data_IF_591290498912
#
_entry.id   IF_591290498912
#
_cell.length_a   1.000
_cell.length_b   1.000
_cell.length_c   1.000
_cell.angle_alpha   90.00
_cell.angle_beta   90.00
_cell.angle_gamma   90.00
#
_symmetry.space_group_name_H-M   'P 1'
#
loop_
_entity.id
_entity.type
_entity.pdbx_description
1 polymer ?
#
# COMPACT_ATOMS: atom_id res chain seq x y z
N UNK A 1 -17.72 1.55 0.49
CA UNK A 1 -18.32 0.48 -0.28
C UNK A 1 -18.14 0.32 -1.93
N UNK A 2 -19.13 1.14 -2.17
CA UNK A 2 -19.03 1.28 -3.53
C UNK A 2 -17.98 1.72 -3.89
N UNK A 3 -16.67 2.65 -3.44
CA UNK A 3 -15.85 3.17 -4.19
C UNK A 3 -14.79 1.59 -4.26
N UNK A 4 -14.89 0.79 -3.63
CA UNK A 4 -14.40 -0.36 -3.68
C UNK A 4 -14.51 -1.20 -4.52
N UNK A 5 -15.83 -1.78 -4.85
CA UNK A 5 -16.47 -2.48 -5.42
C UNK A 5 -15.84 -2.00 -7.28
N UNK A 6 -16.44 -0.87 -7.11
CA UNK A 6 -15.95 -0.31 -8.62
C UNK A 6 -14.34 -0.26 -8.99
N UNK A 7 -13.49 0.11 -8.18
CA UNK A 7 -12.30 0.21 -8.26
C UNK A 7 -12.06 -1.53 -8.49
N UNK A 8 -12.42 -2.45 -7.52
CA UNK A 8 -11.83 -3.79 -8.08
C UNK A 8 -12.75 -4.51 -9.44
N UNK A 9 -14.04 -3.85 -9.55
CA UNK A 9 -14.28 -4.50 -11.05
C UNK A 9 -13.50 -3.65 -12.35
N UNK A 10 -13.33 -2.72 -12.37
CA UNK A 10 -12.06 -2.00 -12.97
C UNK A 10 -10.73 -2.77 -13.46
N UNK A 11 -10.35 -2.69 -11.93
CA UNK A 11 -8.67 -3.83 -12.31
C UNK A 11 -9.03 -4.85 -12.47
N UNK A 12 -9.67 -5.50 -11.99
CA UNK A 12 -10.33 -7.63 -12.73
C UNK A 12 -10.43 -7.56 -14.10
N UNK A 13 -10.92 -6.46 -14.59
CA UNK A 13 -11.54 -6.54 -16.02
C UNK A 13 -10.04 -7.01 -17.16
N UNK A 14 -10.54 -7.97 -17.01
CA UNK A 14 -9.63 -8.97 -17.99
C UNK A 14 -9.25 -8.54 -19.87
N UNK A 15 -10.43 -7.86 -20.07
CA UNK A 15 -10.32 -6.97 -21.41
C UNK A 15 -8.92 -5.75 -21.50
N UNK A 16 -8.88 -5.13 -20.13
CA UNK A 16 -7.69 -3.97 -20.46
C UNK A 16 -6.21 -4.15 -20.25
N UNK A 17 -5.65 -3.65 -20.52
CA UNK A 17 -4.02 -3.33 -20.88
C UNK A 17 -3.95 -3.90 -19.14
N UNK A 18 -1.97 -4.54 -19.04
CA UNK A 18 -1.68 -4.61 -17.97
C UNK A 18 -1.30 -2.74 -17.61
N UNK A 19 -0.36 -2.24 -18.10
CA UNK A 19 -0.17 -0.77 -18.57
C UNK A 19 -1.58 0.08 -18.04
N UNK A 20 -2.87 -0.19 -18.58
CA UNK A 20 -4.00 0.57 -18.00
C UNK A 20 -4.48 0.08 -16.58
N UNK A 21 -4.38 -1.29 -16.37
CA UNK A 21 -4.60 -1.31 -14.77
C UNK A 21 -3.15 -1.00 -13.98
N UNK A 22 -2.28 -0.52 -14.50
CA UNK A 22 -1.49 0.04 -13.76
C UNK A 22 -1.67 1.63 -13.53
N UNK A 23 -1.88 1.89 -14.37
CA UNK A 23 -2.53 3.71 -14.96
C UNK A 23 -3.55 3.54 -13.29
N UNK A 24 -4.42 3.03 -13.98
CA UNK A 24 -5.72 3.32 -13.41
C UNK A 24 -5.57 2.95 -11.24
N UNK A 25 -4.19 1.33 -11.20
CA UNK A 25 -4.29 1.59 -9.89
C UNK A 25 -3.44 3.06 -9.27
N UNK A 26 -2.61 2.68 -9.92
CA UNK A 26 -2.19 3.79 -9.63
C UNK A 26 -2.92 5.22 -9.53
N UNK A 27 -3.87 5.75 -9.78
CA UNK A 27 -4.98 7.06 -9.71
C UNK A 27 -5.93 6.22 -8.29
N UNK A 28 -5.71 5.08 -8.23
CA UNK A 28 -6.49 5.08 -6.93
C UNK A 28 -5.65 4.81 -5.31
N UNK A 29 -4.56 4.45 -5.97
CA UNK A 29 -3.22 4.54 -5.06
C UNK A 29 -3.20 6.09 -4.41
N UNK A 30 -2.73 6.97 -5.27
CA UNK A 30 -2.50 7.92 -5.32
C UNK A 30 -4.13 8.98 -4.08
N UNK A 31 -5.14 8.38 -4.51
CA UNK A 31 -6.22 9.06 -4.27
C UNK A 31 -6.69 8.70 -2.73
N UNK A 32 -6.05 7.54 -1.92
CA UNK A 32 -7.18 6.90 -1.07
C UNK A 32 -5.79 6.70 -0.48
N UNK A 33 -4.80 6.33 -0.59
CA UNK A 33 -3.22 6.32 0.51
C UNK A 33 -2.55 7.51 0.68
N UNK A 34 -1.94 8.16 1.86
CA UNK A 34 -1.16 8.73 2.27
C UNK A 34 0.42 8.40 1.88
N UNK A 35 0.64 8.17 0.61
CA UNK A 35 1.97 7.77 0.44
C UNK A 35 2.72 8.51 0.85
N UNK A 36 3.02 10.15 0.95
CA UNK A 36 4.19 10.56 1.74
C UNK A 36 4.30 10.11 2.99
N UNK A 37 3.03 9.81 4.15
CA UNK A 37 2.98 9.56 5.04
C UNK A 37 3.95 7.98 5.65
N UNK A 38 3.19 6.62 4.38
CA UNK A 38 3.69 5.48 4.29
C UNK A 38 5.05 5.84 4.16
N UNK A 39 5.29 7.10 2.86
CA UNK A 39 7.14 6.52 2.45
C UNK A 39 7.89 7.26 3.91
N UNK A 40 7.62 8.02 4.89
CA UNK A 40 8.29 7.87 6.09
C UNK A 40 8.57 7.27 6.67
N UNK A 41 7.28 6.68 7.17
CA UNK A 41 7.26 5.42 7.94
C UNK A 41 7.96 4.36 7.54
N UNK A 42 8.08 4.09 6.32
CA UNK A 42 8.84 2.72 5.56
C UNK A 42 10.17 3.28 5.78
N UNK A 43 11.00 3.82 5.30
CA UNK A 43 11.90 4.21 5.54
C UNK A 43 12.71 4.30 6.95
N UNK A 44 11.95 4.57 8.11
CA UNK A 44 12.36 4.09 9.24
C UNK A 44 13.16 5.67 10.01
N UNK A 45 14.24 4.58 10.46
CA UNK A 45 15.48 5.45 10.99
C UNK A 45 15.66 6.74 9.62
N UNK A 46 15.90 5.98 8.73
CA UNK A 46 16.79 6.84 7.14
C UNK A 46 16.21 8.14 7.02
N UNK A 47 14.99 8.22 7.15
CA UNK A 47 13.86 9.40 7.47
C UNK A 47 14.50 10.95 7.19
N UNK A 48 14.78 10.57 9.11
CA UNK A 48 16.00 11.91 9.18
C UNK A 48 17.02 12.25 8.59
N UNK A 49 17.42 11.22 8.05
CA UNK A 49 19.12 11.41 7.52
C UNK A 49 19.22 11.73 5.92
N UNK A 50 17.93 11.28 5.37
CA UNK A 50 17.86 11.63 4.12
C UNK A 50 17.72 13.10 3.74
N UNK A 51 18.49 13.68 2.90
CA UNK A 51 18.24 14.79 2.07
C UNK A 51 16.82 15.14 1.23
N UNK A 52 16.01 16.43 1.41
CA UNK A 52 14.80 16.70 0.63
C UNK A 52 14.94 16.35 -0.59
N UNK A 53 15.85 15.62 -1.42
CA UNK A 53 15.86 15.10 -2.86
C UNK A 53 16.16 13.57 -2.84
N UNK A 54 16.30 12.84 -1.66
CA UNK A 54 16.25 11.51 -1.72
C UNK A 54 14.80 10.92 -1.20
N UNK A 55 14.51 11.93 -0.11
CA UNK A 55 12.92 12.10 0.09
C UNK A 55 11.69 11.99 -1.35
N UNK A 56 12.24 12.90 -1.89
CA UNK A 56 11.03 13.07 -2.97
C UNK A 56 11.37 12.22 -3.98
N UNK A 57 12.80 11.46 -4.31
CA UNK A 57 13.18 10.39 -5.36
C UNK A 57 12.99 9.46 -4.42
N UNK A 58 12.66 8.72 -3.32
CA UNK A 58 12.14 7.62 -2.65
C UNK A 58 10.58 7.65 -2.54
N UNK A 59 10.06 8.57 -2.26
CA UNK A 59 8.50 8.62 -2.55
C UNK A 59 7.98 7.84 -3.99
N UNK A 60 8.83 8.86 -5.07
CA UNK A 60 8.59 8.17 -6.53
C UNK A 60 8.51 7.08 -6.64
N UNK A 61 9.89 6.39 -6.07
CA UNK A 61 9.94 5.45 -6.40
C UNK A 61 9.60 4.09 -5.60
N UNK A 62 8.84 4.62 -4.22
CA UNK A 62 8.27 3.60 -3.33
C UNK A 62 7.07 3.49 -4.00
N UNK A 63 6.51 4.58 -4.16
CA UNK A 63 5.41 4.72 -5.22
C UNK A 63 4.51 3.73 -6.28
N UNK A 64 5.76 3.78 -7.30
CA UNK A 64 5.74 3.01 -8.39
C UNK A 64 6.23 1.93 -8.27
N UNK A 65 6.91 1.75 -7.61
CA UNK A 65 7.25 0.02 -6.82
C UNK A 65 5.95 -0.66 -6.12
N UNK A 66 5.33 -0.02 -5.77
CA UNK A 66 4.09 -0.58 -5.24
C UNK A 66 2.92 -0.84 -5.96
N UNK A 67 2.53 0.21 -6.81
CA UNK A 67 1.81 0.28 -8.28
C UNK A 67 2.40 -1.11 -9.22
N UNK A 68 3.46 -1.04 -9.08
CA UNK A 68 4.34 -2.26 -10.27
C UNK A 68 3.39 -3.54 -10.20
N UNK A 69 4.26 -3.48 -8.75
CA UNK A 69 4.36 -5.11 -7.55
C UNK A 69 2.32 -5.27 -7.24
N UNK A 70 1.90 -4.42 -7.18
CA UNK A 70 0.06 -5.01 -6.82
C UNK A 70 -0.53 -4.96 -7.86
N UNK A 71 -0.45 -4.07 -8.74
CA UNK A 71 -1.22 -3.98 -9.87
C UNK A 71 -1.37 -5.56 -10.74
N UNK A 72 -0.38 -5.69 -10.97
CA UNK A 72 -0.57 -7.50 -11.62
C UNK A 72 -0.98 -8.50 -10.75
N UNK A 73 -1.70 -8.48 -9.23
CA UNK A 73 -2.10 -9.33 -8.43
C UNK A 73 -3.54 -9.15 -8.64
N UNK A 74 -3.81 -8.13 -9.60
CA UNK A 74 -5.34 -8.04 -9.67
C UNK A 74 -5.75 -8.85 -11.13
N UNK A 75 -4.61 -9.66 -11.43
CA UNK A 75 -5.30 -10.50 -12.92
C UNK A 75 -4.97 -12.02 -12.14
N UNK A 76 -5.27 -12.41 -10.76
CA UNK A 76 -5.16 -13.49 -9.99
C UNK A 76 -6.53 -13.63 -9.68
N UNK A 77 -7.56 -12.16 -9.81
CA UNK A 77 -8.62 -12.19 -8.86
C UNK A 77 -9.50 -13.00 -9.77
N UNK A 78 -10.51 -14.04 -8.91
CA UNK A 78 -11.68 -15.36 -9.53
C UNK A 78 -12.83 -14.72 -8.68
N UNK A 79 -13.68 -13.56 -8.57
CA UNK A 79 -14.66 -13.27 -7.66
C UNK A 79 -14.61 -13.07 -6.10
N UNK A 80 -13.40 -12.82 -5.65
CA UNK A 80 -13.58 -12.41 -4.37
C UNK A 80 -14.39 -11.07 -3.89
N UNK A 81 -14.84 -11.04 -2.74
CA UNK A 81 -15.30 -10.02 -2.15
C UNK A 81 -15.00 -9.56 -0.45
N UNK A 82 -15.04 -8.37 -0.64
CA UNK A 82 -14.68 -7.91 0.54
C UNK A 82 -15.59 -7.48 1.03
N UNK A 83 -15.89 -7.77 2.04
CA UNK A 83 -16.95 -7.55 3.60
C UNK A 83 -16.55 -7.00 5.07
N UNK A 84 -17.32 -5.89 5.13
CA UNK A 84 -16.93 -5.01 6.27
C UNK A 84 -17.54 -5.93 7.40
N UNK A 85 -17.26 -6.06 8.10
CA UNK A 85 -17.33 -6.65 9.78
C UNK A 85 -17.55 -5.47 10.56
N UNK A 86 -16.60 -4.62 11.42
CA UNK A 86 -17.06 -3.54 12.31
C UNK A 86 -15.46 -2.13 11.74
N UNK A 87 -15.54 -1.80 12.71
CA UNK A 87 -14.37 -0.76 12.92
C UNK A 87 -14.45 -0.22 14.13
N UNK A 88 -12.52 -0.10 14.64
CA UNK A 88 -12.31 0.40 16.15
C UNK A 88 -11.69 0.74 16.27
N UNK A 89 -12.14 2.45 16.94
CA UNK A 89 -11.10 3.84 17.47
C UNK A 89 -9.72 3.07 17.94
N UNK A 90 -8.42 4.01 17.60
CA UNK A 90 -7.00 3.59 17.83
C UNK A 90 -6.86 4.51 18.75
N UNK A 91 -5.79 4.91 19.72
CA UNK A 91 -5.62 5.29 20.98
C UNK A 91 -5.17 6.79 20.37
N UNK A 92 -5.29 7.06 18.93
CA UNK A 92 -5.31 8.38 18.40
C UNK A 92 -6.67 8.71 17.94
N UNK A 93 -7.55 9.74 18.31
CA UNK A 93 -8.63 9.64 17.59
C UNK A 93 -8.85 10.03 16.22
N UNK A 94 -7.69 10.33 15.60
CA UNK A 94 -7.62 10.45 14.20
C UNK A 94 -7.46 9.23 13.19
N UNK A 95 -6.99 8.17 14.04
CA UNK A 95 -6.45 6.40 13.80
C UNK A 95 -7.93 5.50 13.66
N UNK A 96 -7.89 4.58 12.77
CA UNK A 96 -9.46 3.76 12.63
C UNK A 96 -8.54 2.57 12.40
N UNK A 97 -8.93 1.60 12.94
CA UNK A 97 -8.96 -0.02 12.35
C UNK A 97 -10.27 -0.78 11.64
N UNK A 98 -10.28 -0.57 10.51
CA UNK A 98 -11.48 -1.06 10.09
C UNK A 98 -11.25 -3.06 9.20
N UNK A 99 -12.09 -3.62 10.16
CA UNK A 99 -11.94 -4.86 9.72
C UNK A 99 -13.07 -5.36 8.85
N UNK A 100 -12.24 -6.29 7.60
CA UNK A 100 -12.78 -6.93 6.63
C UNK A 100 -12.48 -7.92 6.62
N UNK A 101 -13.32 -9.17 5.70
CA UNK A 101 -13.35 -10.55 5.54
C UNK A 101 -12.61 -9.99 3.48
N UNK A 102 -11.94 -11.25 3.08
CA UNK A 102 -12.13 -11.42 1.98
C UNK A 102 -12.40 -12.45 1.30
N UNK A 103 -13.82 -12.58 1.56
CA UNK A 103 -14.34 -14.36 0.96
C UNK A 103 -14.05 -14.51 -0.39
N UNK A 104 -13.54 -15.81 -0.71
CA UNK A 104 -12.98 -16.19 -2.07
C UNK A 104 -13.78 -17.79 -2.03
N UNK A 105 -14.21 -18.15 -3.27
CA UNK A 105 -15.75 -19.05 -3.81
C UNK A 105 -15.16 -20.43 -2.89
N UNK A 106 -13.98 -20.86 -3.38
CA UNK A 106 -13.26 -22.13 -3.17
C UNK A 106 -12.28 -22.43 -2.16
N UNK A 107 -11.96 -20.82 -0.90
CA UNK A 107 -11.01 -21.04 -0.39
C UNK A 107 -11.21 -20.47 0.76
N UNK A 108 -10.88 -20.55 2.08
CA UNK A 108 -11.06 -19.97 3.42
C UNK A 108 -10.98 -18.14 3.30
N UNK A 109 -11.75 -17.71 4.00
CA UNK A 109 -11.75 -16.30 4.29
C UNK A 109 -10.21 -15.66 4.74
N UNK A 110 -10.13 -14.67 4.23
CA UNK A 110 -8.59 -14.00 4.51
C UNK A 110 -9.42 -12.44 5.56
N UNK A 111 -8.47 -12.54 6.62
CA UNK A 111 -8.80 -11.34 7.50
C UNK A 111 -7.57 -10.33 6.82
N UNK A 112 -9.07 -9.31 6.54
CA UNK A 112 -7.86 -7.86 6.10
C UNK A 112 -8.33 -6.90 7.05
N UNK A 113 -7.67 -6.43 7.89
CA UNK A 113 -7.50 -4.76 8.56
C UNK A 113 -6.88 -3.53 7.38
N UNK A 114 -7.48 -2.63 7.88
CA UNK A 114 -7.38 -0.98 6.99
C UNK A 114 -7.12 -0.26 8.21
N UNK A 115 -5.85 0.15 8.32
CA UNK A 115 -5.51 1.67 9.53
C UNK A 115 -6.03 2.93 8.07
N UNK A 116 -6.70 3.17 9.27
CA UNK A 116 -7.14 4.35 8.39
C UNK A 116 -7.00 6.24 9.12
N UNK A 117 -6.44 6.89 8.57
CA UNK A 117 -6.00 8.46 9.19
C UNK A 117 -7.22 9.18 8.88
N UNK A 118 -7.45 9.93 9.47
CA UNK A 118 -8.39 11.10 9.63
C UNK A 118 -7.36 12.37 9.20
N UNK A 119 -7.16 13.10 8.10
CA UNK A 119 -6.24 13.77 7.43
C UNK A 119 -7.26 15.18 6.61
N UNK A 120 -7.37 16.63 7.35
CA UNK A 120 -8.29 17.37 7.61
C UNK A 120 -9.78 16.75 6.92
N UNK A 121 -10.35 17.07 6.02
CA UNK A 121 -11.44 16.53 5.50
C UNK A 121 -11.77 14.95 5.00
N UNK A 122 -10.81 14.54 4.80
CA UNK A 122 -10.73 13.18 4.15
C UNK A 122 -10.20 12.27 4.93
N UNK A 123 -10.75 10.58 4.40
CA UNK A 123 -9.79 9.61 5.48
C UNK A 123 -8.71 9.31 4.14
N UNK A 124 -8.22 8.64 4.86
CA UNK A 124 -6.81 8.03 3.66
C UNK A 124 -6.45 6.71 4.51
N UNK A 125 -5.76 6.09 3.79
CA UNK A 125 -5.22 4.54 3.97
C UNK A 125 -4.05 4.44 4.60
N UNK A 126 -3.49 4.21 5.61
CA UNK A 126 -2.22 4.09 6.29
C UNK A 126 -1.19 3.05 6.13
N UNK A 127 -1.96 1.43 6.56
CA UNK A 127 -1.54 0.67 6.07
C UNK A 127 -2.85 -0.39 5.93
N UNK A 128 -2.17 -1.55 5.60
CA UNK A 128 -3.06 -2.83 4.87
C UNK A 128 -2.64 -3.73 5.80
N UNK A 129 -3.33 -4.92 7.11
CA UNK A 129 -2.65 -5.44 7.80
C UNK A 129 -3.67 -7.08 7.33
N UNK A 130 -2.75 -8.10 6.43
CA UNK A 130 -3.38 -9.27 6.24
C UNK A 130 -3.46 -10.53 7.16
N UNK A 131 -3.86 -11.05 8.09
CA UNK A 131 -3.81 -12.21 8.44
C UNK A 131 -2.82 -11.83 10.01
N UNK A 132 -3.05 -10.26 10.04
CA UNK A 132 -2.44 -9.83 11.48
C UNK A 132 -1.29 -8.88 10.82
N UNK A 133 -0.95 -9.33 9.62
CA UNK A 133 0.45 -9.17 9.22
C UNK A 133 0.32 -7.52 8.79
N UNK A 134 1.15 -6.64 9.13
CA UNK A 134 0.80 -5.30 8.88
C UNK A 134 2.05 -5.21 7.18
N UNK A 135 1.92 -4.78 6.19
CA UNK A 135 2.26 -4.58 5.22
C UNK A 135 3.58 -3.40 5.19
N UNK A 136 3.20 -2.34 5.91
CA UNK A 136 3.81 -1.16 6.13
C UNK A 136 4.93 -1.70 6.93
N UNK A 137 4.63 -2.47 8.22
CA UNK A 137 5.58 -2.63 8.73
C UNK A 137 6.51 -3.92 8.24
N UNK A 138 6.16 -4.78 7.89
CA UNK A 138 6.71 -5.62 6.82
C UNK A 138 7.66 -4.58 5.74
N UNK A 139 7.60 -3.76 5.03
CA UNK A 139 7.57 -3.33 3.82
C UNK A 139 9.33 -1.98 4.86
N UNK A 140 8.88 -1.78 6.04
CA UNK A 140 9.57 -1.10 6.83
C UNK A 140 11.15 -1.84 7.23
N UNK A 141 10.45 -3.27 7.59
CA UNK A 141 11.70 -3.94 8.33
C UNK A 141 12.52 -4.08 6.84
N UNK A 142 11.85 -4.93 5.63
CA UNK A 142 13.06 -4.74 4.43
C UNK A 142 13.50 -3.64 4.12
N UNK A 143 13.06 -2.90 3.55
CA UNK A 143 13.91 -1.52 3.09
C UNK A 143 15.06 -1.28 4.52
N UNK A 144 14.93 -0.99 5.47
CA UNK A 144 15.87 -1.08 6.62
C UNK A 144 16.88 -1.72 6.39
N UNK A 145 16.67 -2.90 6.30
CA UNK A 145 17.90 -3.78 6.57
C UNK A 145 18.59 -3.60 5.02
N UNK A 146 18.40 -3.41 3.49
CA UNK A 146 18.91 -3.35 2.64
C UNK A 146 19.63 -1.95 2.92
N UNK A 147 19.12 -0.82 3.62
CA UNK A 147 19.94 0.18 3.68
C UNK A 147 21.20 -0.11 4.66
N UNK A 148 20.43 -1.07 5.75
CA UNK A 148 21.65 -1.19 6.91
C UNK A 148 22.83 -1.64 6.08
N UNK A 149 22.43 -2.90 5.33
CA UNK A 149 23.45 -3.91 3.85
C UNK A 149 24.12 -3.23 3.31
N UNK A 150 23.53 -2.21 2.81
CA UNK A 150 24.81 -1.15 2.49
C UNK A 150 24.75 0.68 2.71
N UNK A 151 25.90 -0.13 3.84
CA UNK A 151 26.48 0.67 4.39
C UNK A 151 25.34 2.35 5.01
N UNK A 152 24.35 2.60 5.07
CA UNK A 152 23.13 3.74 5.11
C UNK A 152 23.08 4.36 3.90
N UNK A 153 23.25 3.67 2.94
CA UNK A 153 23.13 3.79 1.71
C UNK A 153 21.92 4.11 0.74
N UNK A 154 20.77 4.87 1.36
CA UNK A 154 19.31 5.60 0.83
C UNK A 154 19.55 5.19 -1.06
N UNK A 155 20.34 6.15 -1.55
CA UNK A 155 20.22 5.83 -2.90
C UNK A 155 20.51 4.59 -3.75
N UNK A 156 21.34 3.64 -3.09
CA UNK A 156 21.04 2.17 -3.61
C UNK A 156 19.34 1.66 -3.03
N UNK A 157 18.72 2.00 -2.25
CA UNK A 157 17.52 1.66 -1.98
C UNK A 157 16.86 2.04 -2.97
N UNK A 158 16.97 2.96 -3.16
CA UNK A 158 16.07 4.13 -4.36
C UNK A 158 16.53 3.58 -5.89
N UNK A 159 17.82 3.09 -6.42
CA UNK A 159 18.02 2.14 -7.22
C UNK A 159 17.15 0.75 -7.59
N UNK A 160 17.18 0.51 -6.73
CA UNK A 160 16.56 -1.05 -6.15
C UNK A 160 15.32 -1.11 -6.89
N UNK A 161 14.62 -0.27 -5.95
CA UNK A 161 13.23 -0.41 -5.95
C UNK A 161 12.73 -0.08 -7.25
N UNK A 162 13.76 1.27 -8.06
CA UNK A 162 13.41 1.73 -9.79
C UNK A 162 14.01 0.47 -10.82
N UNK A 163 14.67 -0.02 -10.61
CA UNK A 163 14.52 -2.00 -11.64
C UNK A 163 13.96 -2.67 -11.41
N UNK A 164 13.04 -2.35 -10.34
CA UNK A 164 11.74 -3.49 -10.22
C UNK A 164 10.85 -3.23 -10.76
N UNK A 165 10.50 -1.29 -11.46
CA UNK A 165 9.66 -0.74 -11.70
C UNK A 165 9.79 -0.88 -13.16
#
# INVERSE_FOLDING_TARGET
>A
MEMTTNAINTLTNKSISQNEKESQFGKLFDKNFDVPSISRFVLGKYWKQASLDQKKNFIKAFRNYVVKTYSSRFNEYSGEKLKLIDFENQSNPKIFLVHTILERPDAPVIKVDWRIGKKKDRFVILDIIIEGISLAITQRSEFVSVIDQNEGNIDQLISILKEKT
#
